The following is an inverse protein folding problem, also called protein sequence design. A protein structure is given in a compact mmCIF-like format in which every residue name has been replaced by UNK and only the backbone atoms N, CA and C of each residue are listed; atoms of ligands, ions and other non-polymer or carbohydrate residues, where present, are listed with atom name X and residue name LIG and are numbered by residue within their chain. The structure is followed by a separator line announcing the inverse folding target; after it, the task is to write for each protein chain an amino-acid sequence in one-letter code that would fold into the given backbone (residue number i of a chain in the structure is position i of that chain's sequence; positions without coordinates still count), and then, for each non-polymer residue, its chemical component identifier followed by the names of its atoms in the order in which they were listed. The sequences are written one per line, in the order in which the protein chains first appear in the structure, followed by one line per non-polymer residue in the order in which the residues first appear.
data_IF_737313380171
#
_entry.id   IF_737313380171
#
_cell.length_a   1.000
_cell.length_b   1.000
_cell.length_c   1.000
_cell.angle_alpha   90.00
_cell.angle_beta   90.00
_cell.angle_gamma   90.00
#
_symmetry.space_group_name_H-M   'P 1'
#
loop_
_entity.id
_entity.type
_entity.pdbx_description
1 polymer ?
#
# COMPACT_ATOMS: atom_id res chain seq x y z
N UNK A 1 -48.34 -10.67 -22.86
CA UNK A 1 -47.64 -10.02 -22.15
C UNK A 1 -46.26 -11.16 -22.34
N UNK A 2 -44.91 -10.25 -23.61
CA UNK A 2 -44.45 -11.08 -23.91
C UNK A 2 -43.35 -11.04 -22.86
N UNK A 3 -42.69 -12.30 -23.02
CA UNK A 3 -41.27 -12.08 -21.86
C UNK A 3 -40.31 -10.94 -22.51
N UNK A 4 -39.72 -10.08 -21.23
CA UNK A 4 -38.42 -9.67 -21.29
C UNK A 4 -37.32 -10.70 -21.21
N UNK A 5 -36.86 -11.26 -22.14
CA UNK A 5 -35.68 -12.02 -22.08
C UNK A 5 -34.79 -10.90 -21.85
N UNK A 6 -34.19 -11.77 -20.51
CA UNK A 6 -33.17 -11.49 -19.79
C UNK A 6 -31.97 -10.75 -20.78
N UNK A 7 -31.77 -10.69 -21.63
CA UNK A 7 -30.52 -10.27 -22.63
C UNK A 7 -29.28 -10.51 -22.03
N UNK A 8 -29.01 -10.76 -20.66
CA UNK A 8 -27.49 -10.90 -20.35
C UNK A 8 -26.51 -11.22 -21.53
N UNK A 9 -26.05 -10.31 -22.24
CA UNK A 9 -25.34 -10.34 -23.17
C UNK A 9 -24.19 -11.21 -22.25
N UNK A 10 -23.73 -12.84 -22.13
CA UNK A 10 -22.95 -13.21 -21.64
C UNK A 10 -21.68 -12.72 -22.64
N UNK A 11 -21.00 -11.75 -21.84
CA UNK A 11 -19.54 -11.33 -22.44
C UNK A 11 -18.50 -12.35 -22.35
N UNK A 12 -18.17 -13.03 -23.27
CA UNK A 12 -17.35 -14.24 -22.98
C UNK A 12 -15.95 -13.31 -22.56
N UNK A 13 -15.34 -13.70 -21.28
CA UNK A 13 -14.50 -13.05 -20.46
C UNK A 13 -12.78 -13.90 -20.73
N UNK A 14 -12.92 -15.28 -21.48
CA UNK A 14 -12.12 -16.44 -21.91
C UNK A 14 -12.15 -16.54 -23.26
N UNK A 15 -11.38 -16.37 -23.93
CA UNK A 15 -10.91 -16.99 -25.61
C UNK A 15 -10.89 -18.42 -25.43
N UNK A 16 -10.74 -18.92 -26.65
CA UNK A 16 -10.75 -20.39 -26.77
C UNK A 16 -9.48 -21.12 -26.66
N UNK A 17 -8.49 -20.23 -26.23
CA UNK A 17 -7.05 -20.50 -26.17
C UNK A 17 -7.05 -20.49 -24.52
N UNK A 18 -7.53 -19.88 -23.58
CA UNK A 18 -7.50 -20.19 -22.27
C UNK A 18 -6.97 -18.59 -22.29
N UNK A 19 -6.88 -17.81 -22.96
CA UNK A 19 -6.71 -16.06 -22.56
C UNK A 19 -7.69 -15.38 -21.82
N UNK A 20 -7.24 -14.19 -21.27
CA UNK A 20 -8.19 -13.43 -20.45
C UNK A 20 -8.68 -12.16 -21.88
N UNK A 21 -9.55 -11.09 -21.57
CA UNK A 21 -9.28 -10.11 -22.61
C UNK A 21 -8.40 -9.25 -22.31
N UNK A 22 -7.19 -8.85 -21.66
CA UNK A 22 -6.40 -8.13 -21.79
C UNK A 22 -4.97 -9.17 -22.35
N UNK A 23 -5.33 -10.91 -22.35
CA UNK A 23 -4.18 -11.85 -23.09
C UNK A 23 -3.66 -12.27 -22.08
N UNK A 24 -3.74 -12.12 -20.77
CA UNK A 24 -3.15 -13.03 -19.50
C UNK A 24 -3.58 -14.05 -19.59
N UNK A 25 -2.90 -15.22 -18.94
CA UNK A 25 -3.37 -16.52 -18.62
C UNK A 25 -4.02 -16.23 -16.79
N UNK A 26 -4.58 -17.78 -16.34
CA UNK A 26 -5.34 -17.35 -15.37
C UNK A 26 -4.82 -16.89 -14.19
N UNK A 27 -2.91 -17.33 -13.94
CA UNK A 27 -2.57 -17.24 -12.63
C UNK A 27 -1.60 -15.68 -12.86
N UNK A 28 -1.46 -15.07 -14.02
CA UNK A 28 -1.26 -13.57 -14.39
C UNK A 28 -1.68 -12.60 -13.37
N UNK A 29 -0.44 -11.60 -12.42
CA UNK A 29 -0.96 -10.59 -12.23
C UNK A 29 -0.80 -9.24 -13.30
N UNK A 30 -1.63 -8.30 -13.39
CA UNK A 30 -1.37 -6.95 -13.64
C UNK A 30 0.02 -6.61 -13.77
N UNK A 31 0.39 -5.33 -14.82
CA UNK A 31 1.27 -4.84 -14.28
C UNK A 31 1.34 -3.72 -12.87
N UNK A 32 2.38 -4.10 -12.51
CA UNK A 32 2.20 -3.85 -10.92
C UNK A 32 4.08 -2.07 -11.01
N UNK A 33 3.34 -1.15 -10.27
CA UNK A 33 4.41 -0.16 -10.59
C UNK A 33 4.49 0.08 -8.91
N UNK A 34 5.50 0.37 -7.89
CA UNK A 34 5.13 0.71 -6.70
C UNK A 34 6.18 1.87 -6.04
N UNK A 35 5.87 2.63 -5.78
CA UNK A 35 7.53 4.15 -5.43
C UNK A 35 6.66 4.78 -3.32
N UNK A 36 7.72 4.63 -2.83
CA UNK A 36 7.52 4.99 -1.45
C UNK A 36 7.93 6.01 -1.09
N UNK A 37 7.39 6.79 -0.32
CA UNK A 37 7.92 8.34 -0.12
C UNK A 37 7.83 9.74 -0.84
N UNK A 38 6.31 9.39 -1.50
CA UNK A 38 6.03 10.36 -2.84
C UNK A 38 5.26 12.10 -1.99
N UNK A 39 4.79 11.79 -1.04
CA UNK A 39 4.38 12.96 -0.43
C UNK A 39 5.36 13.58 0.81
N UNK A 40 5.86 14.55 0.41
CA UNK A 40 6.64 15.18 1.62
C UNK A 40 5.88 15.47 2.65
N UNK A 41 4.31 16.02 2.95
CA UNK A 41 4.24 16.26 4.19
C UNK A 41 3.36 15.43 4.91
N UNK A 42 3.37 13.90 4.27
CA UNK A 42 2.85 12.66 5.07
C UNK A 42 4.25 12.60 5.87
N UNK A 43 4.02 11.29 7.09
CA UNK A 43 4.95 11.26 7.95
C UNK A 43 5.69 9.51 6.77
N UNK A 44 4.84 9.40 6.13
CA UNK A 44 5.32 8.08 5.37
C UNK A 44 4.29 8.38 3.89
N UNK A 45 4.62 7.72 3.17
CA UNK A 45 3.82 7.77 1.45
C UNK A 45 3.82 6.54 0.90
N UNK A 46 3.15 6.24 0.01
CA UNK A 46 3.02 5.56 -1.55
C UNK A 46 2.09 6.13 -2.13
N UNK A 47 2.85 5.93 -3.88
CA UNK A 47 2.16 5.43 -5.08
C UNK A 47 2.22 4.11 -5.73
N UNK A 48 1.11 3.95 -6.07
CA UNK A 48 0.74 2.58 -6.65
C UNK A 48 0.02 2.23 -7.91
N UNK A 49 0.41 1.95 -8.85
CA UNK A 49 -0.47 1.64 -10.45
C UNK A 49 -0.50 0.09 -10.29
N UNK A 50 -1.57 -0.05 -10.55
CA UNK A 50 -1.69 -1.91 -10.49
C UNK A 50 -2.67 -1.84 -11.92
N UNK A 51 -2.11 -2.56 -13.08
CA UNK A 51 -2.81 -2.30 -14.12
C UNK A 51 -4.28 -1.05 -14.42
N UNK A 52 -4.94 -1.10 -14.42
CA UNK A 52 -5.49 0.03 -14.84
C UNK A 52 -6.02 1.47 -13.29
N UNK A 53 -5.18 0.54 -12.10
CA UNK A 53 -5.75 0.59 -10.65
C UNK A 53 -4.38 1.91 -10.41
N UNK A 54 -4.96 3.25 -10.21
CA UNK A 54 -3.85 4.51 -9.48
C UNK A 54 -3.95 4.91 -8.27
N UNK A 55 -3.25 4.58 -6.88
CA UNK A 55 -4.06 4.59 -5.91
C UNK A 55 -2.38 5.54 -4.89
N UNK A 56 -2.45 6.58 -4.04
CA UNK A 56 -1.84 7.24 -3.38
C UNK A 56 -2.31 6.92 -1.74
N UNK A 57 -1.57 6.23 -1.22
CA UNK A 57 -1.23 6.13 0.14
C UNK A 57 -0.54 7.13 1.32
N UNK A 58 -1.07 7.84 2.27
CA UNK A 58 -0.17 8.45 3.14
C UNK A 58 -0.76 8.27 4.69
N UNK A 59 0.22 7.88 5.49
CA UNK A 59 0.27 7.64 6.44
C UNK A 59 0.54 9.54 7.63
N UNK A 60 0.03 9.64 8.80
CA UNK A 60 0.51 10.01 9.62
C UNK A 60 0.03 9.54 11.18
N UNK A 61 1.28 10.06 11.77
CA UNK A 61 1.73 9.37 13.07
C UNK A 61 2.75 8.31 13.05
N UNK A 62 2.61 7.68 14.55
CA UNK A 62 2.01 8.20 15.68
C UNK A 62 1.94 9.36 15.94
N UNK A 63 0.72 10.17 16.45
CA UNK A 63 0.51 11.52 16.50
C UNK A 63 -0.34 11.33 17.88
N UNK A 64 -0.64 12.83 18.68
CA UNK A 64 -2.25 12.97 19.89
C UNK A 64 -3.40 12.41 19.19
N UNK A 65 -4.21 11.54 19.46
CA UNK A 65 -5.25 11.15 18.99
C UNK A 65 -6.56 12.20 19.35
N UNK A 66 -7.10 13.02 18.60
CA UNK A 66 -8.58 13.23 18.63
C UNK A 66 -9.65 13.16 18.22
N UNK A 67 -10.76 13.80 18.67
CA UNK A 67 -10.96 14.05 20.13
C UNK A 67 -10.31 13.05 21.13
N UNK A 68 -10.10 13.65 22.27
CA UNK A 68 -9.44 12.69 23.52
C UNK A 68 -10.50 11.86 23.76
N UNK A 69 -11.65 11.76 23.69
CA UNK A 69 -12.69 10.19 24.09
C UNK A 69 -12.57 9.35 23.29
N UNK A 70 -11.48 9.67 21.91
CA UNK A 70 -11.46 8.48 21.18
C UNK A 70 -9.87 7.65 21.78
N UNK A 71 -9.05 8.65 23.08
CA UNK A 71 -8.09 7.71 22.85
C UNK A 71 -8.06 6.57 23.59
N UNK A 72 -7.25 5.36 23.32
CA UNK A 72 -7.07 4.01 23.86
C UNK A 72 -5.66 4.49 25.34
N UNK A 73 -5.79 3.78 26.54
CA UNK A 73 -5.21 4.36 27.22
C UNK A 73 -3.76 3.24 26.94
N UNK A 74 -4.11 2.11 26.05
CA UNK A 74 -3.16 0.98 26.55
C UNK A 74 -2.12 0.63 25.03
N UNK A 75 -3.11 1.79 24.14
CA UNK A 75 -2.90 1.42 22.57
C UNK A 75 -2.60 2.74 21.46
N UNK A 76 -2.56 2.04 20.45
CA UNK A 76 -2.73 3.33 19.66
C UNK A 76 -3.68 3.07 19.02
N UNK A 77 -4.47 4.43 18.50
CA UNK A 77 -5.89 3.46 17.25
C UNK A 77 -5.48 4.10 16.18
N UNK A 78 -5.22 2.21 15.00
CA UNK A 78 -5.02 2.50 13.84
C UNK A 78 -6.34 2.57 12.68
N UNK A 79 -6.26 3.76 12.00
CA UNK A 79 -7.16 4.18 11.24
C UNK A 79 -7.47 4.08 9.94
N UNK A 80 -7.82 3.90 8.91
CA UNK A 80 -7.55 3.35 7.38
C UNK A 80 -9.56 4.36 7.24
N UNK A 81 -8.63 5.16 6.05
CA UNK A 81 -9.83 6.05 5.48
C UNK A 81 -9.72 5.74 3.70
N UNK A 82 -10.50 4.60 3.38
CA UNK A 82 -10.50 4.51 1.77
C UNK A 82 -11.12 5.26 1.32
N UNK A 83 -10.85 6.42 -0.06
CA UNK A 83 -11.82 7.38 -0.54
C UNK A 83 -11.38 6.92 -2.18
N UNK A 84 -12.33 7.19 -3.01
CA UNK A 84 -12.58 7.27 -4.65
C UNK A 84 -12.46 8.66 -4.67
N UNK A 85 -11.42 9.20 -5.69
CA UNK A 85 -11.82 10.76 -6.19
C UNK A 85 -13.01 10.59 -7.10
N UNK A 86 -13.25 11.77 -7.39
CA UNK A 86 -14.59 11.55 -8.01
C UNK A 86 -14.69 11.42 -9.60
N UNK A 87 -13.62 11.94 -10.57
CA UNK A 87 -12.96 11.25 -11.67
C UNK A 87 -12.39 9.76 -11.51
N UNK A 88 -12.62 9.43 -10.42
CA UNK A 88 -11.56 8.18 -10.65
C UNK A 88 -12.53 6.83 -10.73
N UNK A 89 -13.58 7.22 -11.86
CA UNK A 89 -14.29 6.03 -11.90
C UNK A 89 -14.90 6.48 -13.84
N UNK A 90 -15.64 5.67 -14.29
CA UNK A 90 -16.46 6.20 -15.56
C UNK A 90 -17.55 6.87 -15.78
N UNK A 91 -18.21 6.90 -14.65
CA UNK A 91 -19.32 8.02 -13.87
C UNK A 91 -18.45 8.73 -12.98
N UNK A 92 -18.89 10.06 -12.92
CA UNK A 92 -18.19 10.40 -11.88
C UNK A 92 -18.94 10.12 -10.67
N UNK A 93 -18.54 9.91 -10.03
CA UNK A 93 -18.82 9.40 -8.60
C UNK A 93 -18.89 10.74 -7.48
N UNK A 94 -19.99 10.89 -6.58
CA UNK A 94 -20.75 11.94 -5.74
C UNK A 94 -19.22 12.18 -4.75
N UNK A 95 -18.37 13.04 -4.19
CA UNK A 95 -17.64 13.19 -3.12
C UNK A 95 -18.53 12.57 -2.20
N UNK A 96 -17.51 12.09 -1.02
CA UNK A 96 -17.92 11.62 0.00
C UNK A 96 -17.52 10.30 0.54
N UNK A 97 -17.95 9.56 1.86
CA UNK A 97 -18.05 8.26 2.01
C UNK A 97 -19.60 7.71 1.65
N UNK A 98 -19.41 6.64 1.01
CA UNK A 98 -20.38 5.69 0.45
C UNK A 98 -20.64 4.21 1.88
N UNK A 99 -21.22 3.17 1.39
CA UNK A 99 -21.55 2.16 2.50
C UNK A 99 -20.05 1.07 1.67
N UNK A 100 -20.39 1.45 0.88
CA UNK A 100 -19.01 0.57 0.59
C UNK A 100 -17.20 1.30 0.83
N UNK A 101 -17.13 2.03 0.99
CA UNK A 101 -15.69 2.83 1.23
C UNK A 101 -15.48 2.58 2.76
N UNK A 102 -16.81 2.84 3.59
CA UNK A 102 -17.06 2.88 5.23
C UNK A 102 -16.33 1.29 4.95
N UNK A 103 -16.95 0.31 4.54
CA UNK A 103 -16.94 -1.31 4.41
C UNK A 103 -15.17 -1.81 4.31
N UNK A 104 -14.42 -0.60 3.39
CA UNK A 104 -13.26 -1.45 2.74
C UNK A 104 -12.32 -0.47 3.97
N UNK A 105 -13.01 0.46 4.00
CA UNK A 105 -11.89 1.45 5.31
C UNK A 105 -11.52 0.65 7.02
N UNK A 106 -13.11 -0.02 7.28
CA UNK A 106 -13.27 -0.96 8.54
C UNK A 106 -12.07 -1.50 7.75
N UNK A 107 -12.95 -2.90 7.68
CA UNK A 107 -11.58 -4.08 7.00
C UNK A 107 -10.17 -3.64 7.02
N UNK A 108 -9.93 -2.66 6.12
CA UNK A 108 -8.15 -2.90 6.00
C UNK A 108 -7.75 -1.57 7.32
N UNK A 109 -8.55 -0.95 8.11
CA UNK A 109 -7.53 -0.24 9.78
C UNK A 109 -7.96 -1.49 10.78
N UNK A 110 -8.91 -2.95 10.63
CA UNK A 110 -8.90 -4.13 11.25
C UNK A 110 -7.55 -4.87 10.83
N UNK A 111 -7.56 -4.73 9.44
CA UNK A 111 -6.33 -5.75 8.65
C UNK A 111 -4.77 -4.76 9.36
N UNK A 112 -4.80 -3.77 9.35
CA UNK A 112 -3.52 -3.37 9.85
C UNK A 112 -3.41 -3.07 11.63
N UNK A 113 -4.94 -2.97 12.21
CA UNK A 113 -4.32 -3.17 13.62
C UNK A 113 -4.03 -4.79 13.94
N UNK A 114 -4.27 -5.83 13.44
CA UNK A 114 -3.25 -6.82 14.10
C UNK A 114 -2.09 -6.67 13.54
N UNK A 115 -1.85 -6.39 12.89
CA UNK A 115 -0.06 -6.30 12.06
C UNK A 115 1.07 -4.96 13.36
N UNK A 116 0.28 -3.74 13.11
CA UNK A 116 0.89 -2.45 13.97
C UNK A 116 1.07 -2.88 15.47
N UNK A 117 2.28 -2.89 15.89
CA UNK A 117 2.71 -2.64 17.01
C UNK A 117 2.11 -1.39 18.21
N UNK A 118 0.85 -1.56 17.95
CA UNK A 118 -0.14 -0.69 18.94
C UNK A 118 0.02 -0.35 20.06
N UNK A 119 0.79 -1.24 20.66
CA UNK A 119 0.80 -1.00 22.42
C UNK A 119 2.03 0.11 22.99
N UNK A 120 2.50 0.11 21.40
CA UNK A 120 4.30 1.02 21.67
C UNK A 120 3.51 2.70 21.44
N UNK A 121 2.29 3.11 21.46
CA UNK A 121 2.06 4.07 21.10
C UNK A 121 0.68 4.45 21.84
N UNK A 122 0.78 4.08 23.09
CA UNK A 122 -0.62 4.44 23.87
C UNK A 122 -0.71 6.14 23.64
N UNK A 123 -2.69 6.17 23.30
CA UNK A 123 -3.03 7.48 23.12
C UNK A 123 -2.61 8.30 22.00
N UNK A 124 -2.33 7.56 21.27
CA UNK A 124 -2.28 8.24 19.92
C UNK A 124 -2.88 7.47 19.20
N UNK A 125 -2.90 8.29 17.20
CA UNK A 125 -3.70 7.62 16.23
C UNK A 125 -2.74 7.42 15.13
N UNK A 126 -2.60 6.42 14.63
CA UNK A 126 -1.91 5.78 13.12
C UNK A 126 -3.17 6.39 12.57
N UNK A 127 -3.00 6.98 11.84
CA UNK A 127 -4.31 7.35 10.57
C UNK A 127 -3.41 7.38 9.11
N UNK A 128 -4.10 6.49 8.30
CA UNK A 128 -4.05 6.10 7.06
C UNK A 128 -5.15 6.36 6.06
N UNK A 129 -4.58 7.11 4.86
CA UNK A 129 -5.25 7.78 4.10
C UNK A 129 -4.78 7.12 2.78
N UNK A 130 -5.79 6.28 1.81
CA UNK A 130 -5.89 5.70 0.82
C UNK A 130 -7.04 6.58 -0.09
N UNK A 131 -6.52 6.77 -1.38
CA UNK A 131 -6.94 8.06 -2.17
C UNK A 131 -6.62 7.03 -3.38
N UNK A 132 -7.80 6.45 -4.25
CA UNK A 132 -8.08 6.09 -5.39
C UNK A 132 -8.01 6.75 -6.23
N UNK A 133 -7.15 7.16 -7.12
CA UNK A 133 -7.14 8.43 -8.50
C UNK A 133 -7.69 7.94 -9.46
N UNK A 134 -7.69 6.55 -9.68
CA UNK A 134 -7.85 5.59 -11.23
C UNK A 134 -8.43 4.47 -10.52
N UNK A 135 -9.85 4.06 -10.97
CA UNK A 135 -10.20 2.70 -10.56
C UNK A 135 -10.34 1.59 -11.67
N UNK A 136 -9.72 0.58 -11.32
CA UNK A 136 -10.59 -0.26 -11.83
C UNK A 136 -10.46 -1.44 -10.78
N UNK A 137 -10.90 -2.98 -11.36
CA UNK A 137 -11.15 -3.84 -10.24
C UNK A 137 -9.76 -4.00 -8.70
N UNK A 138 -9.96 -4.39 -8.35
CA UNK A 138 -8.81 -4.66 -7.42
C UNK A 138 -8.84 -3.45 -6.43
N UNK A 139 -9.71 -2.29 -6.13
CA UNK A 139 -8.70 -1.06 -6.05
C UNK A 139 -8.58 -1.15 -4.58
N UNK A 140 -9.05 -2.21 -3.14
CA UNK A 140 -9.12 -2.22 -1.98
C UNK A 140 -7.23 -2.91 -1.85
N UNK A 141 -7.56 -3.77 -2.75
CA UNK A 141 -5.83 -5.00 -2.57
C UNK A 141 -4.95 -3.95 -2.89
N UNK A 142 -5.06 -2.88 -4.01
CA UNK A 142 -3.52 -1.99 -4.63
C UNK A 142 -3.86 -0.88 -3.12
N UNK A 143 -4.80 -0.85 -2.75
CA UNK A 143 -4.86 0.50 -1.17
C UNK A 143 -3.92 -0.25 -0.35
N UNK A 144 -4.41 -1.23 0.41
CA UNK A 144 -3.91 -2.17 1.12
C UNK A 144 -2.76 -2.57 0.68
N UNK A 145 -2.24 -2.61 -0.07
CA UNK A 145 -0.47 -3.34 -0.63
C UNK A 145 -0.06 -1.62 -0.29
N UNK A 146 -0.03 -0.60 -0.97
CA UNK A 146 0.29 1.10 -0.87
C UNK A 146 0.23 1.08 0.56
N UNK A 147 -0.65 1.06 1.30
CA UNK A 147 -0.75 1.46 2.48
C UNK A 147 0.61 0.86 3.96
N UNK A 148 0.33 -0.61 3.16
CA UNK A 148 1.65 -1.36 3.58
C UNK A 148 2.80 -0.28 3.45
N UNK A 149 3.18 -0.34 2.59
CA UNK A 149 4.26 0.22 2.23
C UNK A 149 4.52 2.01 3.03
N UNK A 150 3.43 3.04 2.75
CA UNK A 150 3.33 3.84 3.41
C UNK A 150 3.61 3.72 4.63
N UNK A 151 3.13 2.71 5.63
CA UNK A 151 3.58 2.54 7.41
C UNK A 151 4.75 2.57 7.55
N UNK A 152 5.57 1.47 6.66
CA UNK A 152 7.13 1.05 6.64
C UNK A 152 7.72 2.84 6.10
N UNK A 153 7.27 3.47 5.24
CA UNK A 153 7.65 4.18 4.99
C UNK A 153 7.85 5.82 6.30
N UNK A 154 6.54 5.75 6.69
CA UNK A 154 6.28 6.45 8.21
C UNK A 154 7.61 5.82 9.36
N UNK A 155 8.04 4.76 9.44
CA UNK A 155 8.58 4.22 10.24
C UNK A 155 8.20 3.50 11.30
N UNK A 156 6.77 3.04 11.27
CA UNK A 156 5.95 3.06 12.23
C UNK A 156 6.49 1.05 12.60
N UNK A 157 6.21 0.72 13.59
CA UNK A 157 6.65 -0.94 13.95
C UNK A 157 5.99 -1.42 13.62
N UNK A 158 5.96 -2.37 12.74
CA UNK A 158 5.17 -3.65 12.38
C UNK A 158 5.51 -4.91 12.23
N UNK A 159 4.65 -5.92 12.52
CA UNK A 159 5.42 -7.28 12.29
C UNK A 159 6.08 -7.79 11.41
N UNK A 160 5.33 -7.08 10.19
CA UNK A 160 5.50 -7.34 8.47
C UNK A 160 4.94 -6.68 7.96
N UNK A 161 5.52 -6.56 6.62
CA UNK A 161 4.62 -6.02 5.64
C UNK A 161 3.14 -6.68 5.55
N UNK A 162 2.44 -6.19 4.82
CA UNK A 162 0.90 -6.86 4.55
C UNK A 162 0.86 -6.70 2.85
N UNK A 163 0.89 -7.75 2.08
CA UNK A 163 0.44 -8.13 0.67
C UNK A 163 -1.17 -8.65 0.90
N UNK A 164 -1.18 -7.96 -0.44
CA UNK A 164 -2.89 -8.20 -0.64
C UNK A 164 -3.52 -8.79 -1.89
N UNK A 165 -3.77 -9.59 -2.86
CA UNK A 165 -4.28 -9.30 -4.23
C UNK A 165 -5.89 -10.75 -3.99
N UNK A 166 -6.32 -10.16 -5.26
CA UNK A 166 -7.83 -10.51 -5.54
C UNK A 166 -7.44 -11.95 -6.41
N UNK A 167 -8.32 -12.59 -6.29
CA UNK A 167 -8.39 -14.14 -7.07
C UNK A 167 -9.96 -13.93 -7.63
N UNK A 168 -10.87 -14.81 -8.46
CA UNK A 168 -11.70 -14.88 -8.49
C UNK A 168 -12.11 -15.72 -9.57
N UNK A 169 -13.26 -15.93 -10.08
CA UNK A 169 -14.29 -16.89 -10.42
C UNK A 169 -14.94 -16.10 -12.33
N UNK A 170 -14.21 -16.55 -13.45
CA UNK A 170 -14.56 -16.16 -14.58
C UNK A 170 -14.85 -17.25 -15.78
N UNK A 171 -15.76 -17.16 -16.35
CA UNK A 171 -16.66 -18.21 -17.18
C UNK A 171 -15.98 -19.69 -16.68
N UNK A 172 -16.21 -19.98 -15.44
CA UNK A 172 -15.79 -21.41 -14.52
C UNK A 172 -14.61 -21.74 -14.33
N UNK A 173 -13.91 -20.68 -14.31
CA UNK A 173 -12.18 -20.50 -14.10
C UNK A 173 -11.94 -19.86 -13.49
N UNK A 174 -11.50 -20.60 -12.28
CA UNK A 174 -10.83 -19.45 -10.93
C UNK A 174 -9.38 -18.74 -11.26
N UNK A 175 -9.32 -17.35 -11.38
CA UNK A 175 -8.25 -16.31 -12.02
C UNK A 175 -7.77 -15.77 -11.23
N UNK A 176 -6.77 -15.47 -10.85
CA UNK A 176 -5.86 -14.26 -10.09
C UNK A 176 -5.95 -12.97 -10.86
N UNK A 177 -5.99 -11.75 -9.54
CA UNK A 177 -6.29 -10.50 -10.32
C UNK A 177 -6.49 -10.05 -10.98
N UNK A 178 -8.42 -10.20 -11.21
CA UNK A 178 -9.77 -9.32 -12.34
C UNK A 178 -9.56 -7.84 -12.47
N UNK A 179 -9.75 -7.68 -13.94
CA UNK A 179 -10.27 -6.48 -14.17
C UNK A 179 -11.42 -6.16 -14.17
N UNK A 180 -11.58 -4.73 -14.11
CA UNK A 180 -13.25 -4.49 -13.86
C UNK A 180 -14.16 -5.25 -14.70
N UNK A 181 -13.90 -5.45 -15.91
CA UNK A 181 -14.91 -6.34 -16.66
C UNK A 181 -15.11 -7.71 -16.23
N UNK A 182 -13.83 -8.38 -15.73
CA UNK A 182 -13.98 -9.96 -14.97
C UNK A 182 -14.66 -9.46 -13.92
N UNK A 183 -14.56 -8.46 -12.71
CA UNK A 183 -15.25 -8.20 -11.60
C UNK A 183 -16.49 -7.96 -11.85
N UNK A 184 -17.18 -7.03 -12.82
CA UNK A 184 -18.68 -6.95 -13.11
C UNK A 184 -19.49 -8.31 -13.96
N UNK A 185 -18.79 -8.65 -15.10
CA UNK A 185 -19.30 -9.89 -15.40
C UNK A 185 -19.17 -11.32 -15.26
N UNK A 186 -18.18 -11.46 -14.00
CA UNK A 186 -17.47 -12.81 -13.49
C UNK A 186 -18.97 -13.31 -12.37
N UNK A 187 -17.85 -14.55 -12.06
CA UNK A 187 -19.06 -15.41 -11.01
C UNK A 187 -18.69 -15.15 -9.27
N UNK A 188 -17.46 -14.91 -9.07
CA UNK A 188 -17.36 -14.24 -8.08
C UNK A 188 -15.63 -13.76 -7.70
N UNK A 189 -15.37 -12.58 -6.93
CA UNK A 189 -14.46 -12.13 -6.40
C UNK A 189 -14.03 -12.36 -5.02
N UNK A 190 -13.03 -12.49 -4.52
CA UNK A 190 -12.12 -13.58 -3.41
C UNK A 190 -10.91 -12.14 -2.99
N UNK A 191 -11.04 -11.22 -2.44
CA UNK A 191 -10.11 -10.70 -1.80
C UNK A 191 -9.22 -10.79 -0.79
N UNK A 192 -7.76 -11.31 -0.90
CA UNK A 192 -7.22 -11.78 0.45
C UNK A 192 -6.28 -11.14 0.94
N UNK A 193 -5.80 -10.89 2.36
CA UNK A 193 -4.37 -9.82 2.67
C UNK A 193 -3.90 -10.80 3.30
N UNK A 194 -2.25 -11.11 3.62
CA UNK A 194 -1.79 -11.97 3.58
C UNK A 194 -0.49 -11.18 4.66
N UNK A 195 0.59 -11.85 5.45
CA UNK A 195 1.41 -11.34 6.17
C UNK A 195 2.27 -12.64 5.55
N UNK A 196 2.90 -12.67 4.33
CA UNK A 196 3.86 -12.74 3.73
C UNK A 196 4.78 -13.67 4.46
N UNK A 197 5.62 -13.07 5.36
CA UNK A 197 6.52 -14.18 6.49
C UNK A 197 5.73 -15.59 7.25
N UNK A 198 4.08 -14.97 7.80
CA UNK A 198 3.82 -16.31 8.48
C UNK A 198 2.57 -17.25 7.66
N UNK A 199 2.20 -16.27 6.18
CA UNK A 199 1.39 -16.81 6.07
C UNK A 199 -0.14 -16.14 6.69
N UNK A 200 -0.24 -15.57 7.74
CA UNK A 200 -1.51 -15.25 8.30
C UNK A 200 -2.38 -14.47 7.28
N UNK A 201 -3.21 -14.55 7.50
CA UNK A 201 -4.11 -14.08 6.44
C UNK A 201 -5.44 -12.92 7.77
N UNK A 202 -4.90 -11.55 7.04
CA UNK A 202 -5.10 -10.55 7.94
C UNK A 202 -6.59 -9.92 7.65
N UNK A 203 -7.14 -10.13 6.27
CA UNK A 203 -7.91 -9.76 5.15
C UNK A 203 -9.00 -10.84 4.61
N UNK A 204 -9.54 -11.19 4.74
CA UNK A 204 -10.50 -12.33 3.42
C UNK A 204 -12.29 -12.00 3.48
N UNK A 205 -12.39 -11.57 2.20
CA UNK A 205 -13.91 -11.62 2.15
C UNK A 205 -13.97 -12.34 0.42
N UNK A 206 -15.68 -12.40 0.57
CA UNK A 206 -15.72 -13.33 -1.15
C UNK A 206 -17.30 -12.43 -1.25
N UNK A 207 -17.41 -12.56 -2.74
CA UNK A 207 -18.65 -12.19 -2.88
C UNK A 207 -18.76 -13.11 -4.40
N UNK A 208 -20.13 -13.01 -4.86
CA UNK A 208 -20.44 -14.21 -5.44
C UNK A 208 -20.48 -15.72 -5.25
N UNK A 209 -20.24 -16.89 -6.17
CA UNK A 209 -20.45 -18.11 -6.05
C UNK A 209 -18.86 -18.76 -6.10
N UNK A 210 -18.21 -19.56 -5.04
CA UNK A 210 -17.28 -20.76 -5.27
C UNK A 210 -17.70 -21.96 -4.84
N UNK A 211 -16.93 -22.94 -5.12
CA UNK A 211 -17.53 -24.53 -4.47
C UNK A 211 -16.11 -24.43 -3.52
N UNK A 212 -16.11 -25.56 -2.44
CA UNK A 212 -14.88 -25.31 -1.74
C UNK A 212 -13.57 -25.58 -2.38
N UNK A 213 -13.60 -26.35 -3.50
CA UNK A 213 -12.47 -26.81 -3.97
C UNK A 213 -11.91 -25.28 -5.21
N UNK A 214 -12.70 -24.65 -5.78
CA UNK A 214 -12.54 -22.92 -6.34
C UNK A 214 -12.04 -21.99 -5.03
N UNK A 215 -12.18 -21.98 -4.24
CA UNK A 215 -12.03 -21.52 -3.02
C UNK A 215 -10.86 -21.75 -2.35
N UNK A 216 -10.46 -23.18 -2.21
CA UNK A 216 -9.10 -23.67 -1.95
C UNK A 216 -7.94 -22.95 -3.30
N UNK A 217 -8.07 -23.11 -4.30
CA UNK A 217 -7.59 -23.07 -5.75
C UNK A 217 -7.50 -21.34 -5.83
N UNK A 218 -8.50 -20.69 -5.10
CA UNK A 218 -8.49 -19.10 -5.28
C UNK A 218 -7.36 -18.53 -4.10
N UNK A 219 -7.62 -18.90 -2.84
CA UNK A 219 -6.56 -18.63 -1.71
C UNK A 219 -5.00 -19.31 -2.38
N UNK A 220 -5.14 -20.03 -2.79
CA UNK A 220 -3.37 -20.46 -3.41
C UNK A 220 -3.35 -19.58 -3.95
N UNK A 221 -3.65 -19.36 -5.04
CA UNK A 221 -3.33 -18.01 -6.16
C UNK A 221 -3.00 -16.81 -5.43
N UNK A 222 -3.87 -16.35 -4.40
CA UNK A 222 -3.84 -14.96 -3.83
C UNK A 222 -2.44 -15.05 -3.07
N UNK A 223 -2.80 -16.25 -2.32
CA UNK A 223 -1.51 -16.15 -1.29
C UNK A 223 -0.03 -16.71 -2.21
N UNK A 224 0.14 -17.18 -2.97
CA UNK A 224 1.52 -16.89 -4.19
C UNK A 224 1.68 -15.84 -4.83
N UNK A 225 0.54 -14.99 -5.20
CA UNK A 225 0.33 -13.73 -5.51
C UNK A 225 0.89 -12.63 -4.45
N UNK A 226 0.62 -12.40 -3.48
CA UNK A 226 1.08 -12.08 -2.37
C UNK A 226 2.44 -12.16 -2.00
N UNK A 227 2.61 -13.16 -2.06
CA UNK A 227 4.20 -13.31 -1.72
C UNK A 227 5.17 -12.57 -3.20
N UNK A 228 4.54 -12.31 -4.82
CA UNK A 228 5.65 -11.60 -5.50
C UNK A 228 5.42 -10.47 -5.39
N UNK A 229 4.44 -9.71 -4.67
CA UNK A 229 3.75 -8.54 -4.61
C UNK A 229 4.73 -7.94 -3.19
N UNK A 230 5.22 -8.67 -1.85
CA UNK A 230 5.79 -8.37 -1.27
C UNK A 230 6.93 -7.87 -1.36
N UNK A 231 7.47 -8.72 -2.57
CA UNK A 231 8.90 -8.64 -3.09
C UNK A 231 8.98 -6.88 -3.60
N UNK A 232 7.91 -7.02 -4.70
CA UNK A 232 7.57 -5.37 -4.91
C UNK A 232 7.67 -4.72 -3.76
N UNK A 233 7.15 -4.56 -2.67
CA UNK A 233 6.89 -4.05 -1.70
C UNK A 233 8.59 -3.53 -1.28
N UNK A 234 9.38 -4.49 -0.73
CA UNK A 234 10.69 -4.20 -0.54
C UNK A 234 11.15 -3.86 -1.60
N UNK A 235 11.44 -3.79 -2.62
CA UNK A 235 12.16 -3.55 -3.84
C UNK A 235 11.33 -1.45 -3.80
N UNK A 236 10.64 -1.34 -3.28
CA UNK A 236 10.00 0.23 -3.49
C UNK A 236 10.56 0.55 -2.23
N UNK A 237 10.84 -0.37 -1.15
CA UNK A 237 11.03 0.36 -0.02
C UNK A 237 12.87 0.63 0.44
N UNK A 238 13.34 -0.72 -0.37
CA UNK A 238 14.82 -0.36 -0.88
C UNK A 238 15.50 0.85 -1.49
N UNK A 239 14.73 0.96 -2.78
CA UNK A 239 14.79 1.92 -3.14
C UNK A 239 14.77 3.37 -2.83
N UNK A 240 14.11 3.42 -2.13
CA UNK A 240 13.75 4.64 -1.16
C UNK A 240 15.04 5.17 -0.03
N UNK A 241 15.04 4.03 0.32
CA UNK A 241 16.72 3.78 1.85
C UNK A 241 18.18 3.16 1.20
N UNK A 242 17.84 3.62 -0.24
CA UNK A 242 19.29 2.86 -0.63
C UNK A 242 19.60 4.06 -0.88
N UNK A 243 21.40 4.30 0.24
CA UNK A 243 21.48 5.69 0.23
C UNK A 243 22.79 5.47 -0.97
N UNK A 244 22.63 6.68 -1.87
CA UNK A 244 23.72 6.77 -2.56
C UNK A 244 24.79 7.56 -2.23
N UNK A 245 26.18 7.42 -3.12
CA UNK A 245 27.41 8.22 -2.92
C UNK A 245 27.07 9.63 -2.58
N UNK A 246 26.01 10.12 -3.47
CA UNK A 246 25.95 11.64 -3.81
C UNK A 246 24.75 11.68 -2.65
N UNK A 247 24.32 11.28 -1.94
CA UNK A 247 23.24 11.86 -1.02
C UNK A 247 24.15 11.64 0.49
N UNK A 248 25.00 10.79 0.49
CA UNK A 248 26.04 11.08 1.38
C UNK A 248 26.87 12.25 1.61
N UNK A 249 27.23 12.56 0.07
CA UNK A 249 27.86 13.79 -0.20
C UNK A 249 27.22 14.89 0.11
N UNK A 250 26.00 15.24 -0.43
CA UNK A 250 25.41 16.24 0.37
C UNK A 250 24.94 16.66 1.40
N UNK A 251 24.13 15.58 2.40
CA UNK A 251 24.23 15.75 3.91
C UNK A 251 25.37 16.26 4.97
N UNK A 252 26.69 15.19 3.90
CA UNK A 252 27.96 15.60 4.78
C UNK A 252 28.06 16.90 5.20
N UNK A 253 28.49 17.67 6.20
CA UNK A 253 28.76 18.95 6.71
C UNK A 253 29.90 19.41 5.64
N UNK A 254 29.96 20.21 4.69
CA UNK A 254 31.58 20.78 4.37
C UNK A 254 32.42 20.76 5.63
N UNK A 255 33.53 19.71 4.81
CA UNK A 255 34.70 19.51 5.40
C UNK A 255 35.37 20.80 5.99
N UNK A 256 35.36 21.09 7.08
CA UNK A 256 36.49 22.33 7.57
C UNK A 256 37.69 22.40 6.83
N UNK A 257 38.04 23.26 5.84
CA UNK A 257 39.01 23.96 5.56
C UNK A 257 40.17 23.16 6.65
N UNK A 258 41.41 22.91 6.80
CA UNK A 258 42.07 22.85 8.19
C UNK A 258 42.63 24.19 8.26
N UNK A 259 41.97 24.53 9.69
CA UNK A 259 42.32 25.86 9.99
C UNK A 259 44.01 26.21 9.60
N UNK A 260 43.99 27.38 9.02
CA UNK A 260 45.44 27.70 8.86
C UNK A 260 45.85 28.46 10.60
N UNK A 261 46.79 28.17 11.01
CA UNK A 261 47.09 28.47 12.73
C UNK A 261 47.32 29.59 12.67
N UNK A 262 46.12 29.73 13.61
CA UNK A 262 46.13 31.76 13.92
C UNK A 262 47.33 31.81 14.82
N UNK A 263 48.10 32.37 14.52
CA UNK A 263 49.27 33.05 15.42
C UNK A 263 50.28 33.59 14.64
N UNK A 264 50.41 34.34 14.22
CA UNK A 264 52.03 34.84 14.19
C UNK A 264 53.11 33.97 15.40
N UNK A 265 54.11 33.41 14.32
CA UNK A 265 55.42 33.14 15.75
C UNK A 265 55.62 34.53 16.01
N UNK A 266 56.29 34.41 17.46
CA UNK A 266 55.92 36.05 18.33
C UNK A 266 57.67 35.76 17.62
N UNK A 267 57.90 37.02 17.31
CA UNK A 267 58.51 37.60 16.88
C UNK A 267 59.97 37.85 17.70
N UNK A 268 61.40 38.24 17.54
CA UNK A 268 62.46 38.23 18.27
C UNK A 268 62.18 39.44 19.31
N UNK A 269 61.53 40.50 18.88
CA UNK A 269 61.45 41.59 19.67
C UNK A 269 60.10 41.70 20.62
N UNK A 270 59.26 40.36 20.74
CA UNK A 270 58.68 39.87 21.29
C UNK A 270 59.33 39.68 22.68
N UNK A 271 60.27 39.10 23.35
CA UNK A 271 60.90 39.16 24.09
C UNK A 271 61.60 39.78 24.76
N UNK A 272 61.79 40.65 26.03
CA UNK A 272 62.37 41.71 26.21
C UNK A 272 64.10 41.41 27.18
N UNK A 273 64.58 42.31 27.18
CA UNK A 273 66.62 41.72 26.90
C UNK A 273 66.54 41.42 27.96
N UNK A 274 65.81 40.57 28.97
CA UNK A 274 65.98 39.45 29.60
C UNK A 274 65.51 38.59 29.07
N UNK A 275 65.75 37.36 27.82
CA UNK A 275 65.70 36.32 27.58
C UNK A 275 65.61 35.55 28.34
N UNK A 276 65.22 34.53 28.40
CA UNK A 276 65.52 33.26 29.39
C UNK A 276 67.10 32.63 28.50
#
# INVERSE_FOLDING_TARGET
MEDIEHFAKQMKLIDADGRRLDGRKFNELRPIRLEAGVLRRADGSAYMEWGGNKVLAAVYGPREAHPRHLQDPARALVQCRYNMAPFSVSDRKRPGPDRRSVEISKVISEAFSSVVFAEQFPRTSVDIFIEVLQADAGTRCAGLTAASVALADAGVPMRDLVASCASGKIDGVVCLDLNKDEDNFGDADCPTAVVPRTGEIVLLQMDGHLTSDEFEKAMDLSIDAARRIYDLQRDALRRRYSVTLEDILKESPPVQSPMQPEGRLPSEDDFGPEGI
#
